data_IF_728678410258
#
_entry.id   IF_728678410258
#
_cell.length_a   1.000
_cell.length_b   1.000
_cell.length_c   1.000
_cell.angle_alpha   90.00
_cell.angle_beta   90.00
_cell.angle_gamma   90.00
#
_symmetry.space_group_name_H-M   'P 1'
#
loop_
_entity.id
_entity.type
_entity.pdbx_description
1 polymer ?
#
# COMPACT_ATOMS: atom_id res chain seq x y z
N UNK A 1 -4.27 6.98 17.06
CA UNK A 1 -4.73 7.91 16.16
C UNK A 1 -4.23 9.13 16.26
N UNK A 2 -3.43 9.92 16.85
CA UNK A 2 -2.75 11.09 17.09
C UNK A 2 -1.94 11.34 15.84
N UNK A 3 -1.04 9.72 15.99
CA UNK A 3 0.51 9.91 15.48
C UNK A 3 -0.41 9.83 13.94
N UNK A 4 -1.26 8.92 13.72
CA UNK A 4 -1.53 9.06 12.25
C UNK A 4 -1.98 9.97 11.36
N UNK A 5 -2.76 10.88 12.22
CA UNK A 5 -3.14 12.33 11.41
C UNK A 5 -2.03 13.17 11.37
N UNK A 6 -0.61 12.98 11.96
CA UNK A 6 0.61 13.64 11.65
C UNK A 6 1.53 13.10 10.93
N UNK A 7 1.36 11.90 10.74
CA UNK A 7 2.44 11.47 9.62
C UNK A 7 1.51 11.34 8.42
N UNK A 8 0.34 11.50 8.61
CA UNK A 8 -0.56 11.44 7.28
C UNK A 8 -0.51 12.92 6.80
N UNK A 9 -0.64 13.93 7.52
CA UNK A 9 -0.55 15.28 7.47
C UNK A 9 0.57 15.57 6.65
N UNK A 10 2.24 15.37 7.36
CA UNK A 10 3.10 15.31 7.23
C UNK A 10 3.60 14.69 5.37
N UNK A 11 2.95 13.50 5.13
CA UNK A 11 3.13 13.31 3.76
C UNK A 11 2.02 14.13 3.01
N UNK A 12 0.89 14.44 3.50
CA UNK A 12 -0.05 15.47 2.68
C UNK A 12 0.42 16.54 2.76
N UNK A 13 1.56 17.38 3.04
CA UNK A 13 2.03 18.36 3.15
C UNK A 13 2.78 18.79 2.25
N UNK A 14 3.78 17.74 2.19
CA UNK A 14 5.08 17.30 1.22
C UNK A 14 4.66 17.16 -0.57
N UNK A 15 3.03 16.93 -0.35
CA UNK A 15 2.72 16.35 -1.84
C UNK A 15 1.39 17.37 -2.22
N UNK A 16 1.17 18.37 -1.38
CA UNK A 16 -0.31 19.36 -1.66
C UNK A 16 -0.28 19.98 -2.87
N UNK A 17 0.38 20.44 -3.45
CA UNK A 17 1.13 20.96 -4.79
C UNK A 17 0.60 19.95 -6.23
N UNK A 18 0.66 18.57 -5.40
CA UNK A 18 1.11 17.19 -6.65
C UNK A 18 -0.55 17.51 -7.54
N UNK A 19 -0.99 18.01 -8.43
CA UNK A 19 -1.71 17.96 -9.32
C UNK A 19 -2.28 16.36 -9.38
N UNK A 20 -3.51 16.58 -9.27
CA UNK A 20 -4.75 15.04 -10.01
C UNK A 20 -5.65 15.30 -10.34
N UNK A 21 -5.52 14.13 -11.69
CA UNK A 21 -6.91 14.42 -12.49
C UNK A 21 -7.49 13.18 -12.24
N UNK A 22 -7.05 11.90 -11.99
CA UNK A 22 -8.45 10.84 -11.49
C UNK A 22 -7.74 10.50 -10.16
N UNK A 23 -9.10 9.55 -9.93
CA UNK A 23 -9.18 9.25 -8.14
C UNK A 23 -9.33 7.62 -8.51
N UNK A 24 -8.47 6.88 -7.42
CA UNK A 24 -8.44 5.73 -7.57
C UNK A 24 -8.55 5.14 -5.69
N UNK A 25 -9.12 3.94 -5.30
CA UNK A 25 -9.22 3.37 -4.22
C UNK A 25 -8.29 2.29 -4.26
N UNK A 26 -7.62 1.81 -3.25
CA UNK A 26 -6.74 0.35 -3.45
C UNK A 26 -7.60 -0.06 -1.18
N UNK A 27 -7.76 -1.56 -1.87
CA UNK A 27 -7.48 -1.97 -0.26
C UNK A 27 -6.58 -2.39 0.36
N UNK A 28 -5.76 -1.84 1.41
CA UNK A 28 -4.91 -2.52 2.32
C UNK A 28 -6.30 -3.70 3.56
N UNK A 29 -5.31 -4.91 3.35
CA UNK A 29 -6.29 -6.03 3.40
C UNK A 29 -5.21 -6.91 4.40
N UNK A 30 -5.97 -6.87 5.90
CA UNK A 30 -4.88 -7.96 7.06
C UNK A 30 -5.65 -8.66 7.01
N UNK A 31 -4.67 -9.96 7.03
CA UNK A 31 -5.43 -11.38 6.94
C UNK A 31 -4.72 -12.06 8.02
N UNK A 32 -5.01 -13.85 8.51
CA UNK A 32 -4.27 -14.60 8.38
C UNK A 32 -3.50 -15.23 7.36
N UNK A 33 -2.27 -15.37 7.24
CA UNK A 33 -1.96 -16.59 6.50
C UNK A 33 -2.30 -17.77 6.48
N UNK A 34 -1.89 -18.46 5.37
CA UNK A 34 -2.53 -20.10 6.12
C UNK A 34 -1.80 -20.78 6.98
N UNK A 35 -1.07 -20.56 8.11
CA UNK A 35 -0.05 -21.06 9.08
C UNK A 35 -0.63 -20.25 10.02
N UNK A 36 -1.91 -19.17 9.88
CA UNK A 36 -2.72 -18.63 10.63
C UNK A 36 -2.31 -17.59 11.25
N UNK A 37 -0.47 -16.91 10.97
CA UNK A 37 -0.22 -15.32 11.26
C UNK A 37 -0.57 -14.33 10.74
N UNK A 38 -0.50 -13.20 11.53
CA UNK A 38 -1.18 -11.83 10.82
C UNK A 38 -0.29 -11.71 9.75
N UNK A 39 -0.79 -11.08 8.76
CA UNK A 39 -0.38 -11.13 7.87
C UNK A 39 -1.24 -9.62 6.47
N UNK A 40 -0.61 -9.29 5.80
CA UNK A 40 -1.05 -8.35 4.91
C UNK A 40 -1.41 -8.56 3.80
N UNK A 41 -2.03 -8.90 2.86
CA UNK A 41 -2.56 -9.16 0.98
C UNK A 41 -1.89 -7.67 0.53
N UNK A 42 -0.75 -8.64 -0.45
CA UNK A 42 -0.77 -7.56 -1.65
C UNK A 42 -0.82 -8.55 -3.04
N UNK A 43 -0.55 -7.99 -4.01
CA UNK A 43 -0.88 -8.41 -5.99
C UNK A 43 0.84 -7.61 -5.99
N UNK A 44 1.65 -8.76 -7.05
CA UNK A 44 2.33 -8.45 -7.82
C UNK A 44 1.66 -7.73 -9.29
N UNK A 45 1.61 -6.97 -9.73
CA UNK A 45 1.22 -6.59 -11.13
C UNK A 45 1.72 -7.64 -12.15
N UNK A 46 0.47 -7.72 -12.97
CA UNK A 46 1.63 -8.38 -14.03
C UNK A 46 1.97 -7.63 -15.17
N UNK A 47 2.87 -8.26 -15.45
CA UNK A 47 3.84 -7.25 -16.59
C UNK A 47 3.30 -6.97 -17.77
N UNK A 48 2.15 -7.58 -17.88
CA UNK A 48 1.43 -7.42 -19.34
C UNK A 48 0.81 -5.87 -19.22
N UNK A 49 0.77 -5.41 -18.09
CA UNK A 49 -0.05 -4.09 -17.92
C UNK A 49 0.58 -2.92 -18.04
N UNK A 50 -0.09 -2.35 -19.02
CA UNK A 50 0.48 -0.53 -19.75
C UNK A 50 0.77 0.27 -18.64
N UNK A 51 0.85 -0.18 -16.91
CA UNK A 51 0.85 0.95 -16.46
C UNK A 51 0.90 -0.22 -14.82
N UNK A 52 1.96 0.34 -14.17
CA UNK A 52 2.99 -0.40 -12.96
C UNK A 52 3.16 -1.98 -13.20
N UNK A 53 3.25 -2.30 -14.07
CA UNK A 53 3.49 -4.06 -14.42
C UNK A 53 4.94 -4.37 -13.61
N UNK A 54 4.76 -5.57 -12.97
CA UNK A 54 5.87 -5.90 -12.12
C UNK A 54 6.01 -5.24 -10.90
N UNK A 55 5.04 -4.57 -10.47
CA UNK A 55 5.50 -3.77 -9.42
C UNK A 55 4.71 -3.92 -8.27
N UNK A 56 5.03 -4.47 -7.06
CA UNK A 56 3.98 -4.98 -5.89
C UNK A 56 3.38 -4.07 -5.12
N UNK A 57 2.17 -4.16 -5.36
CA UNK A 57 0.53 -3.13 -4.99
C UNK A 57 -0.66 -3.51 -4.00
N UNK A 58 -0.90 -2.70 -3.16
CA UNK A 58 -2.05 -3.54 -2.88
C UNK A 58 -3.44 -3.44 -3.90
N UNK A 59 -4.63 -4.33 -3.59
CA UNK A 59 -5.63 -5.03 -5.08
C UNK A 59 -6.49 -3.45 -4.60
N UNK A 60 -6.41 -3.02 -6.12
CA UNK A 60 -7.54 -1.59 -6.13
C UNK A 60 -7.05 -1.05 -7.68
N UNK A 61 -7.83 -0.22 -7.50
CA UNK A 61 -8.46 0.47 -8.88
C UNK A 61 -8.89 1.62 -9.22
N UNK A 62 -8.64 2.65 -10.91
CA UNK A 62 -9.26 3.46 -10.44
C UNK A 62 -10.80 3.55 -10.23
N UNK A 63 -11.73 4.62 -9.75
CA UNK A 63 -12.96 4.96 -9.48
C UNK A 63 -13.84 4.77 -11.02
N UNK A 64 -14.52 3.92 -10.61
CA UNK A 64 -15.94 3.91 -12.05
C UNK A 64 -17.18 5.04 -11.64
N UNK A 65 -17.74 5.43 -12.58
CA UNK A 65 -18.81 6.65 -12.21
C UNK A 65 -20.05 6.07 -11.35
N UNK A 66 -19.93 4.85 -11.21
CA UNK A 66 -21.15 4.18 -10.57
C UNK A 66 -20.52 3.23 -9.51
N UNK A 67 -19.65 3.24 -9.08
CA UNK A 67 -19.06 3.48 -7.39
C UNK A 67 -19.57 4.75 -6.49
N UNK A 68 -20.20 4.13 -5.23
CA UNK A 68 -20.58 4.77 -4.46
C UNK A 68 -20.09 5.71 -3.60
N UNK A 69 -18.72 5.21 -3.12
CA UNK A 69 -17.55 5.63 -2.51
C UNK A 69 -16.13 4.80 -3.09
N UNK A 70 -15.54 5.77 -2.24
CA UNK A 70 -13.17 4.85 -2.04
C UNK A 70 -13.85 3.36 -2.12
N UNK A 71 -14.67 3.48 -1.06
CA UNK A 71 -14.39 1.83 -0.40
C UNK A 71 -15.44 0.93 -1.05
N UNK A 72 -16.64 1.08 -2.15
CA UNK A 72 -16.77 0.77 -3.14
C UNK A 72 -15.92 0.33 -4.26
N UNK A 73 -15.09 1.37 -4.56
CA UNK A 73 -14.13 1.04 -5.75
C UNK A 73 -12.91 0.17 -5.28
N UNK A 74 -12.62 0.40 -3.82
CA UNK A 74 -11.64 -0.36 -3.34
C UNK A 74 -11.96 -2.04 -3.18
N UNK A 75 -13.58 -2.13 -2.81
CA UNK A 75 -13.84 -3.98 -2.72
C UNK A 75 -14.11 -4.20 -4.42
N UNK A 76 -15.13 -3.27 -5.07
CA UNK A 76 -14.76 -4.25 -6.67
C UNK A 76 -13.80 -3.66 -7.02
N UNK A 77 -12.68 -3.61 -6.91
CA UNK A 77 -11.52 -3.52 -7.83
C UNK A 77 -10.88 -5.04 -7.09
N UNK A 78 -10.79 -5.04 -5.77
CA UNK A 78 -10.34 -6.40 -4.98
C UNK A 78 -10.87 -7.39 -5.76
N UNK A 79 -12.37 -7.32 -5.95
CA UNK A 79 -13.46 -8.65 -6.18
C UNK A 79 -12.85 -8.44 -8.10
N UNK A 80 -12.67 -7.87 -8.79
CA UNK A 80 -12.06 -8.15 -10.26
C UNK A 80 -11.06 -8.81 -9.99
N UNK A 81 -9.99 -8.38 -9.00
CA UNK A 81 -8.49 -8.47 -9.45
C UNK A 81 -8.21 -10.08 -8.65
N UNK A 82 -8.59 -10.25 -7.81
CA UNK A 82 -8.78 -11.54 -6.58
C UNK A 82 -9.62 -12.60 -6.42
N UNK A 83 -11.08 -11.91 -6.85
CA UNK A 83 -12.35 -12.79 -6.80
C UNK A 83 -12.48 -12.99 -5.55
N UNK A 84 -12.17 -11.59 -4.88
CA UNK A 84 -12.90 -11.55 -3.33
C UNK A 84 -13.76 -11.11 -3.09
N UNK A 85 -14.94 -11.62 -2.53
CA UNK A 85 -16.04 -11.00 -1.69
C UNK A 85 -16.12 -10.02 -1.40
N UNK A 86 -16.42 -9.15 -1.57
CA UNK A 86 -16.82 -7.95 -0.17
C UNK A 86 -17.51 -8.05 0.42
N UNK A 87 -18.64 -9.04 1.09
CA UNK A 87 -19.26 -9.53 1.99
C UNK A 87 -18.20 -10.18 2.94
N UNK A 88 -16.83 -10.95 2.33
CA UNK A 88 -15.39 -11.40 3.36
C UNK A 88 -14.60 -10.89 4.16
N UNK A 89 -15.14 -8.94 3.28
CA UNK A 89 -14.08 -7.76 4.15
C UNK A 89 -14.76 -7.11 4.82
N UNK A 90 -14.47 -7.06 6.24
CA UNK A 90 -14.64 -6.32 7.45
C UNK A 90 -13.83 -4.95 7.27
N UNK A 91 -14.08 -4.09 6.69
CA UNK A 91 -13.79 -2.47 6.34
C UNK A 91 -13.69 -1.73 7.58
N UNK A 92 -12.21 -1.15 7.97
CA UNK A 92 -12.08 -0.81 9.75
C UNK A 92 -12.06 1.02 9.55
N UNK A 93 -11.71 1.20 8.07
CA UNK A 93 -11.85 2.58 7.89
C UNK A 93 -11.41 2.66 6.49
N UNK A 94 -11.03 4.28 6.34
CA UNK A 94 -10.26 5.24 4.98
C UNK A 94 -9.01 5.86 5.99
N UNK A 95 -8.02 5.64 5.02
CA UNK A 95 -6.59 7.02 5.52
C UNK A 95 -7.19 7.92 4.52
N UNK A 96 -6.40 9.17 4.96
CA UNK A 96 -6.29 10.49 4.17
C UNK A 96 -5.52 9.84 2.23
N UNK A 97 -6.34 10.22 1.60
CA UNK A 97 -5.69 10.17 -0.03
C UNK A 97 -4.22 10.54 -0.19
N UNK A 98 -3.73 9.71 -0.73
CA UNK A 98 -2.27 10.19 -1.20
C UNK A 98 -2.05 10.17 -2.52
N UNK A 99 -1.36 10.82 -3.14
CA UNK A 99 -0.80 11.29 -4.55
C UNK A 99 -0.02 10.15 -4.73
N UNK A 100 -0.13 9.66 -6.02
CA UNK A 100 0.41 8.97 -6.65
C UNK A 100 1.34 9.46 -7.91
N UNK A 101 3.00 9.47 -7.48
CA UNK A 101 3.88 10.72 -8.18
C UNK A 101 3.98 9.96 -9.35
N UNK A 102 4.37 10.53 -10.65
CA UNK A 102 4.55 10.28 -11.66
C UNK A 102 3.07 10.05 -12.49
N UNK A 103 1.97 9.54 -12.00
CA UNK A 103 0.77 9.02 -12.65
C UNK A 103 -0.70 10.36 -12.48
N UNK A 104 -0.04 11.19 -11.53
CA UNK A 104 -1.38 12.18 -11.41
C UNK A 104 -2.73 11.41 -10.75
N UNK A 105 -2.32 10.43 -10.07
CA UNK A 105 -3.64 9.98 -9.58
C UNK A 105 -3.50 9.90 -8.00
N UNK A 106 -4.90 10.25 -7.29
CA UNK A 106 -5.19 10.55 -6.13
C UNK A 106 -5.90 8.91 -5.43
N UNK A 107 -5.02 8.46 -4.68
CA UNK A 107 -5.54 7.16 -4.21
C UNK A 107 -5.56 6.97 -2.55
N UNK A 108 -7.24 6.76 -2.08
CA UNK A 108 -7.45 6.84 -1.08
C UNK A 108 -7.40 5.16 -0.72
N UNK A 109 -6.36 4.77 0.69
CA UNK A 109 -6.27 3.69 1.32
C UNK A 109 -7.61 3.45 1.91
N UNK A 110 -8.09 2.25 2.01
CA UNK A 110 -9.37 1.57 2.62
C UNK A 110 -9.03 0.41 3.41
N UNK A 111 -8.58 0.63 5.11
CA UNK A 111 -8.41 -0.74 5.70
C UNK A 111 -9.26 -1.51 6.41
N UNK A 112 -8.91 -2.87 5.91
CA UNK A 112 -9.91 -3.66 6.67
C UNK A 112 -9.42 -5.26 7.17
N UNK A 113 -9.75 -5.99 7.27
CA UNK A 113 -9.70 -7.50 7.56
C UNK A 113 -10.41 -8.26 6.95
N UNK A 114 -9.75 -9.51 6.14
CA UNK A 114 -10.41 -10.16 5.24
C UNK A 114 -10.52 -11.13 5.90
N UNK A 115 -11.60 -11.84 6.27
CA UNK A 115 -12.75 -12.61 7.05
C UNK A 115 -12.37 -14.27 6.10
N UNK A 116 -11.96 -15.05 7.07
CA UNK A 116 -12.64 -16.16 6.25
C UNK A 116 -13.77 -16.85 6.89
N UNK A 117 -14.97 -16.90 6.32
CA UNK A 117 -15.83 -18.09 7.01
C UNK A 117 -15.49 -19.30 6.84
N UNK A 118 -14.50 -19.49 6.14
CA UNK A 118 -14.19 -21.36 5.67
C UNK A 118 -13.42 -21.88 6.25
N UNK A 119 -12.11 -20.99 6.60
CA UNK A 119 -10.76 -22.04 6.52
C UNK A 119 -9.80 -20.95 6.62
N UNK A 120 -8.65 -21.05 7.53
CA UNK A 120 -7.40 -20.29 7.47
C UNK A 120 -6.84 -19.98 6.11
N UNK A 121 -7.34 -20.78 4.90
CA UNK A 121 -6.80 -21.49 3.83
C UNK A 121 -7.82 -20.15 2.36
N UNK A 122 -8.17 -19.44 3.26
CA UNK A 122 -9.02 -18.06 2.14
C UNK A 122 -8.39 -18.13 0.92
N UNK A 123 -6.89 -17.52 0.62
CA UNK A 123 -5.93 -17.58 -0.18
C UNK A 123 -5.99 -18.79 -1.13
N UNK A 124 -6.46 -20.09 -0.57
CA UNK A 124 -6.59 -20.80 -1.17
C UNK A 124 -8.22 -20.75 -2.66
N UNK A 125 -8.46 -20.38 -1.99
CA UNK A 125 -10.17 -19.96 -2.48
C UNK A 125 -10.26 -18.72 -3.69
N UNK A 126 -9.32 -17.66 -3.83
CA UNK A 126 -9.01 -16.96 -4.67
C UNK A 126 -9.32 -17.02 -6.16
N UNK A 127 -9.97 -16.45 -7.09
CA UNK A 127 -9.63 -16.49 -8.16
C UNK A 127 -9.66 -15.76 -8.78
N UNK A 128 -7.97 -15.73 -9.17
CA UNK A 128 -7.12 -14.54 -9.53
C UNK A 128 -7.58 -13.90 -10.98
N UNK A 129 -7.39 -13.23 -11.10
CA UNK A 129 -7.14 -12.48 -12.46
C UNK A 129 -5.70 -11.96 -13.18
N UNK A 130 -5.55 -13.53 -14.31
CA UNK A 130 -3.96 -13.33 -14.58
C UNK A 130 -3.60 -12.80 -15.23
N UNK A 131 -4.58 -11.81 -15.75
CA UNK A 131 -3.95 -10.58 -17.20
C UNK A 131 -3.44 -9.55 -15.82
N UNK A 132 -4.19 -9.28 -14.51
CA UNK A 132 -3.62 -8.44 -13.54
C UNK A 132 -2.86 -8.27 -12.85
N UNK A 133 -2.88 -9.54 -12.47
CA UNK A 133 -2.10 -9.93 -10.91
C UNK A 133 -0.65 -11.30 -11.09
N UNK A 134 -0.28 -11.44 -11.41
CA UNK A 134 1.33 -12.33 -12.09
C UNK A 134 0.91 -13.27 -10.32
N UNK A 135 1.10 -13.06 -9.43
CA UNK A 135 0.79 -13.07 -7.90
C UNK A 135 0.53 -12.41 -6.89
N UNK A 136 -0.14 -13.54 -5.94
CA UNK A 136 -0.58 -12.97 -4.49
C UNK A 136 0.64 -13.05 -3.28
N UNK A 137 0.89 -12.38 -2.16
CA UNK A 137 1.64 -12.29 -1.43
C UNK A 137 1.19 -11.96 -0.57
N UNK A 138 1.64 -12.46 0.58
CA UNK A 138 1.04 -12.59 1.91
C UNK A 138 1.90 -12.08 3.14
N UNK A 139 3.08 -11.40 3.21
CA UNK A 139 3.91 -11.48 4.21
C UNK A 139 3.51 -10.91 5.71
N UNK A 140 4.25 -11.80 6.51
CA UNK A 140 3.84 -11.32 7.60
C UNK A 140 4.27 -9.89 8.30
N UNK A 141 2.90 -9.40 9.96
CA UNK A 141 3.20 -8.54 9.78
C UNK A 141 4.43 -8.37 10.54
N UNK A 142 4.87 -9.35 10.87
CA UNK A 142 6.34 -9.90 11.78
C UNK A 142 7.19 -9.26 11.09
N UNK A 143 7.26 -9.90 9.73
CA UNK A 143 8.63 -9.77 8.48
C UNK A 143 8.42 -7.87 8.28
N UNK A 144 7.53 -7.66 7.85
CA UNK A 144 6.96 -5.96 7.54
C UNK A 144 7.47 -4.88 8.54
N UNK A 145 7.43 -5.58 10.30
CA UNK A 145 7.84 -4.67 11.27
C UNK A 145 9.46 -5.22 11.15
N UNK A 146 10.20 -6.22 10.80
CA UNK A 146 12.00 -6.24 11.28
C UNK A 146 12.07 -5.07 10.67
N UNK A 147 13.19 -4.77 11.31
CA UNK A 147 14.24 -3.51 10.92
C UNK A 147 15.24 -4.05 10.14
N UNK A 148 15.78 -4.86 10.11
CA UNK A 148 16.26 -5.56 8.81
C UNK A 148 16.00 -5.68 7.18
N UNK A 149 14.17 -5.91 7.60
CA UNK A 149 13.76 -6.16 5.82
C UNK A 149 13.28 -4.83 5.65
N UNK A 150 13.88 -3.53 6.47
CA UNK A 150 13.39 -2.24 5.72
C UNK A 150 14.96 -1.63 5.10
N UNK A 151 14.14 -0.84 4.09
CA UNK A 151 15.33 0.12 3.86
C UNK A 151 14.66 1.70 2.86
N UNK A 152 15.20 2.50 2.93
CA UNK A 152 14.77 4.01 2.64
C UNK A 152 15.75 4.18 1.27
N UNK A 153 14.88 4.81 0.39
CA UNK A 153 15.09 5.41 -0.92
C UNK A 153 14.95 7.40 -0.78
N UNK A 154 15.86 7.77 -1.67
CA UNK A 154 15.67 9.48 -1.59
C UNK A 154 15.17 9.50 -3.28
N UNK A 155 14.17 10.28 -2.93
CA UNK A 155 13.25 10.46 -4.16
C UNK A 155 13.24 12.26 -4.79
N UNK A 156 13.32 12.54 -5.50
CA UNK A 156 13.26 14.30 -6.32
C UNK A 156 11.72 13.50 -7.69
N UNK A 157 11.39 15.12 -7.04
CA UNK A 157 10.07 15.08 -8.29
C UNK A 157 10.13 16.53 -8.40
N UNK A 158 10.13 16.93 -9.76
CA UNK A 158 9.25 18.42 -10.40
C UNK A 158 8.33 18.91 -9.63
N UNK A 159 8.08 20.28 -8.57
CA UNK A 159 7.71 20.86 -7.61
C UNK A 159 7.14 20.00 -6.52
N UNK A 160 8.01 18.97 -6.22
CA UNK A 160 8.26 18.62 -4.66
C UNK A 160 9.23 18.86 -3.72
N UNK A 161 9.87 18.83 -2.93
CA UNK A 161 11.00 18.94 -2.06
C UNK A 161 11.20 17.31 -2.23
N UNK A 162 12.62 17.04 -2.21
CA UNK A 162 13.31 15.95 -2.05
C UNK A 162 12.57 15.01 -0.56
N UNK A 163 12.54 14.06 -0.88
CA UNK A 163 11.59 13.38 0.14
C UNK A 163 12.33 12.08 0.66
N UNK A 164 11.88 10.58 1.48
CA UNK A 164 12.20 9.98 1.69
C UNK A 164 11.00 8.89 1.67
N UNK A 165 11.68 7.92 1.19
CA UNK A 165 10.53 7.03 0.66
C UNK A 165 10.78 5.60 1.84
N UNK A 166 10.05 4.85 2.39
CA UNK A 166 9.96 3.63 3.01
C UNK A 166 10.11 2.39 1.54
N UNK A 167 11.14 1.46 2.06
CA UNK A 167 11.20 0.38 0.83
C UNK A 167 11.09 -1.08 2.15
N UNK A 168 10.31 -1.82 1.45
CA UNK A 168 10.17 -2.98 2.26
C UNK A 168 10.82 -4.42 1.75
N UNK A 169 11.63 -5.29 2.10
CA UNK A 169 12.15 -6.61 1.65
C UNK A 169 11.10 -7.13 2.28
N UNK A 170 10.56 -8.56 1.24
CA UNK A 170 9.54 -9.34 1.28
C UNK A 170 11.03 -10.79 1.43
N UNK A 171 10.60 -11.85 2.47
CA UNK A 171 11.39 -12.80 2.54
C UNK A 171 11.40 -13.88 1.34
N UNK A 172 12.96 -14.24 1.39
CA UNK A 172 12.67 -14.99 -0.05
C UNK A 172 12.40 -14.35 -1.51
N UNK A 173 12.58 -12.95 -1.58
CA UNK A 173 12.58 -12.44 -2.66
C UNK A 173 13.08 -11.25 -2.83
N UNK A 174 13.34 -11.27 -4.40
CA UNK A 174 13.97 -9.74 -4.88
C UNK A 174 13.12 -8.93 -5.13
N UNK A 175 11.99 -9.05 -5.20
CA UNK A 175 10.96 -8.01 -5.39
C UNK A 175 10.68 -7.05 -4.12
N UNK A 176 10.48 -6.20 -4.35
CA UNK A 176 10.80 -4.94 -2.78
C UNK A 176 9.06 -4.48 -3.02
N UNK A 177 8.62 -4.04 -1.88
CA UNK A 177 7.19 -2.95 -1.54
C UNK A 177 8.20 -1.62 -1.76
N UNK A 178 7.84 -0.42 -2.89
CA UNK A 178 8.37 0.51 -2.60
C UNK A 178 7.43 1.41 -2.91
N UNK A 179 7.23 2.92 -3.73
CA UNK A 179 6.52 3.90 -3.78
C UNK A 179 5.42 4.41 -2.73
N UNK A 180 4.45 4.17 -3.66
CA UNK A 180 3.07 4.73 -2.98
C UNK A 180 2.78 3.38 -1.93
N UNK A 181 3.01 2.12 -2.05
CA UNK A 181 2.01 1.15 -1.28
C UNK A 181 3.32 1.27 -0.48
N UNK A 182 4.44 1.35 -0.34
CA UNK A 182 5.04 1.33 1.11
C UNK A 182 4.95 2.11 1.88
N UNK A 183 4.35 4.02 1.01
CA UNK A 183 4.39 4.96 2.03
C UNK A 183 3.27 4.46 2.89
N UNK A 184 1.63 3.74 2.14
CA UNK A 184 0.85 3.76 2.38
C UNK A 184 0.64 2.11 3.99
N UNK A 185 1.48 1.56 3.32
CA UNK A 185 1.52 0.27 4.33
C UNK A 185 2.81 0.77 5.78
N UNK A 186 3.74 1.35 5.81
CA UNK A 186 4.34 2.01 6.71
C UNK A 186 3.78 2.76 7.57
N UNK A 187 2.09 3.40 7.04
CA UNK A 187 1.21 4.11 7.55
C UNK A 187 0.20 3.57 8.42
N UNK A 188 -0.11 2.31 7.72
CA UNK A 188 -0.86 1.32 8.36
C UNK A 188 -0.04 0.65 9.51
N UNK A 189 0.72 0.42 9.31
CA UNK A 189 1.27 -0.81 10.53
C UNK A 189 1.63 0.54 11.77
N UNK A 190 2.29 1.76 11.21
CA UNK A 190 2.40 2.70 12.40
C UNK A 190 0.86 2.86 13.30
N UNK A 191 -0.15 2.86 12.47
CA UNK A 191 -1.28 3.08 12.78
C UNK A 191 -1.67 1.93 13.55
N UNK A 192 -1.49 0.25 13.37
CA UNK A 192 -2.79 -0.49 13.84
C UNK A 192 -1.59 -1.19 14.88
N UNK A 193 -0.17 -1.45 14.49
CA UNK A 193 0.66 -2.10 14.98
C UNK A 193 1.86 -1.00 16.10
N UNK A 194 1.38 -0.03 16.79
CA UNK A 194 2.41 1.19 17.02
C UNK A 194 3.93 0.42 18.20
N UNK A 195 3.27 -0.72 19.02
CA UNK A 195 4.29 -1.38 19.56
C UNK A 195 5.02 -2.24 19.13
N UNK A 196 5.16 -2.77 18.15
CA UNK A 196 5.82 -3.70 17.24
C UNK A 196 6.16 -3.02 16.06
N UNK A 197 5.97 -1.33 15.45
CA UNK A 197 6.35 -1.29 14.06
C UNK A 197 6.91 0.48 14.73
N UNK A 198 7.87 0.71 15.41
CA UNK A 198 8.50 1.93 15.86
C UNK A 198 9.78 2.07 14.96
N UNK A 199 9.33 3.03 13.89
CA UNK A 199 10.07 3.80 12.30
C UNK A 199 9.70 4.84 12.36
N UNK A 200 10.72 5.49 13.10
CA UNK A 200 10.67 7.45 12.80
C UNK A 200 11.17 7.43 11.10
N UNK A 201 10.80 8.01 10.13
CA UNK A 201 11.60 8.53 9.41
C UNK A 201 12.93 9.00 10.09
N UNK A 202 14.27 8.74 9.19
CA UNK A 202 15.46 9.75 9.47
C UNK A 202 14.91 11.38 9.27
N UNK A 203 15.27 12.22 10.27
CA UNK A 203 14.64 13.03 10.68
C UNK A 203 15.41 14.18 9.55
N UNK A 204 15.77 14.03 8.40
CA UNK A 204 16.13 14.44 7.29
C UNK A 204 15.04 14.69 5.75
N UNK A 205 13.65 14.28 6.19
CA UNK A 205 12.86 14.84 5.11
C UNK A 205 12.62 16.01 5.21
N UNK A 206 13.19 17.02 6.16
CA UNK A 206 13.20 18.42 5.37
C UNK A 206 14.32 19.47 5.58
N UNK A 207 15.54 19.07 5.42
CA UNK A 207 16.58 19.75 5.07
C UNK A 207 17.86 19.38 4.18
N UNK A 208 17.21 19.09 2.85
CA UNK A 208 18.37 19.95 1.55
C UNK A 208 18.41 21.09 1.36
N UNK A 209 19.60 21.76 2.37
CA UNK A 209 20.77 22.17 2.08
C UNK A 209 21.39 21.17 1.11
N UNK A 210 21.86 21.82 -0.93
CA UNK A 210 21.96 20.67 -1.47
C UNK A 210 22.88 20.28 -1.21
N UNK A 211 23.31 19.09 -1.41
CA UNK A 211 24.62 18.10 -1.64
C UNK A 211 24.62 17.04 -2.41
N UNK A 212 24.77 16.88 -3.32
CA UNK A 212 25.00 15.70 -4.68
C UNK A 212 25.82 14.89 -3.93
N UNK A 213 25.42 13.41 -4.03
CA UNK A 213 26.34 12.48 -4.08
C UNK A 213 25.42 11.17 -4.65
N UNK A 214 25.91 10.63 -5.46
CA UNK A 214 25.27 9.31 -5.83
C UNK A 214 25.93 8.06 -5.04
N UNK A 215 24.78 7.11 -5.17
CA UNK A 215 25.25 5.39 -5.11
C UNK A 215 23.39 4.92 -5.00
#
# INVERSE_FOLDING_TARGET
MKTLARTSEDYSRVFRNVKTDVVAAVLVPFCLNPRGEPSVLLTLRSRKLSRHGGIISFPGGIADTTDASDVSTALRETQEELGLPPTDVDVWGSMNALPSLGSKILVTPVVGYVRSSSSPAFIDELVVNTDEVECVLVPTVKSLCDPEGWEYTQWTHPGVPGYVSPVFKLDGRDDRVWGLTARILHLALGALVPESYSREYPPKLLNLKGSNSPL
#
